data_IF_498348492507
#
_entry.id   IF_498348492507
#
_cell.length_a   1.000
_cell.length_b   1.000
_cell.length_c   1.000
_cell.angle_alpha   90.00
_cell.angle_beta   90.00
_cell.angle_gamma   90.00
#
_symmetry.space_group_name_H-M   'P 1'
#
loop_
_entity.id
_entity.type
_entity.pdbx_description
1 polymer ?
#
# COMPACT_ATOMS: atom_id res chain seq x y z
N UNK A 1 38.07 -6.67 27.66
CA UNK A 1 36.87 -7.04 28.03
C UNK A 1 35.96 -6.01 28.62
N UNK A 2 34.99 -5.47 28.27
CA UNK A 2 34.40 -4.31 29.06
C UNK A 2 33.04 -4.70 28.79
N UNK A 3 33.05 -5.34 30.40
CA UNK A 3 31.04 -5.67 29.87
C UNK A 3 30.17 -4.69 30.84
N UNK A 4 29.16 -3.72 29.99
CA UNK A 4 28.41 -3.33 29.79
C UNK A 4 27.46 -3.99 30.54
N UNK A 5 26.89 -3.72 31.57
CA UNK A 5 25.42 -4.00 31.75
C UNK A 5 24.34 -3.05 31.01
N UNK A 6 23.56 -3.70 30.25
CA UNK A 6 21.85 -3.30 29.87
C UNK A 6 21.21 -4.08 30.53
N UNK A 7 21.30 -3.54 31.69
CA UNK A 7 19.99 -3.50 32.81
C UNK A 7 19.08 -2.30 32.02
N UNK A 8 17.89 -3.30 31.26
CA UNK A 8 17.17 -2.31 30.90
C UNK A 8 15.87 -1.50 31.81
N UNK A 9 16.35 -0.32 32.34
CA UNK A 9 15.41 -0.07 33.00
C UNK A 9 13.88 -0.25 33.17
N UNK A 10 13.89 -0.66 34.38
CA UNK A 10 11.67 -1.07 34.22
C UNK A 10 11.15 0.45 33.80
N UNK A 11 10.45 -0.18 32.74
CA UNK A 11 9.33 1.38 32.16
C UNK A 11 8.49 1.46 33.40
N UNK A 12 8.49 2.60 33.46
CA UNK A 12 7.86 3.86 34.37
C UNK A 12 6.41 3.25 34.31
N UNK A 13 5.43 2.74 35.32
CA UNK A 13 4.49 2.41 35.08
C UNK A 13 3.20 3.52 34.63
N UNK A 14 3.70 4.97 35.10
CA UNK A 14 2.75 6.26 34.99
C UNK A 14 1.53 6.25 36.17
N UNK A 15 2.12 5.34 36.98
CA UNK A 15 0.57 5.41 37.83
C UNK A 15 -0.19 6.68 38.45
N UNK A 16 0.79 7.82 39.04
CA UNK A 16 0.59 9.20 38.77
C UNK A 16 -0.08 10.42 37.79
N UNK A 17 -0.01 9.91 36.56
CA UNK A 17 0.03 10.78 35.32
C UNK A 17 -1.93 10.90 35.08
N UNK A 18 -1.95 12.31 35.97
CA UNK A 18 -3.18 12.73 35.39
C UNK A 18 -4.11 12.51 33.89
N UNK A 19 -3.34 12.57 33.13
CA UNK A 19 -3.59 11.57 31.54
C UNK A 19 -4.14 10.63 31.80
N UNK A 20 -3.76 9.22 32.26
CA UNK A 20 -4.89 8.34 32.60
C UNK A 20 -6.26 8.36 33.51
N UNK A 21 -6.31 9.84 34.07
CA UNK A 21 -7.40 9.81 35.07
C UNK A 21 -8.32 10.47 34.37
N UNK A 22 -8.15 10.55 33.04
CA UNK A 22 -8.94 11.00 31.92
C UNK A 22 -10.28 10.23 30.67
N UNK A 23 -11.33 10.27 31.07
CA UNK A 23 -12.13 9.48 30.43
C UNK A 23 -11.56 8.32 29.29
N UNK A 24 -11.55 7.39 28.95
CA UNK A 24 -11.35 6.28 27.84
C UNK A 24 -11.22 7.33 26.83
N UNK A 25 -12.78 7.84 26.14
CA UNK A 25 -13.33 8.38 25.15
C UNK A 25 -12.18 9.86 24.62
N UNK A 26 -12.00 10.17 25.88
CA UNK A 26 -10.76 11.57 25.74
C UNK A 26 -9.15 11.55 25.41
N UNK A 27 -9.04 10.13 25.47
CA UNK A 27 -7.78 9.61 25.72
C UNK A 27 -7.94 9.09 24.07
N UNK A 28 -8.64 8.41 23.74
CA UNK A 28 -8.75 7.69 22.66
C UNK A 28 -8.90 9.16 20.98
N UNK A 29 -9.73 10.74 21.49
CA UNK A 29 -9.80 10.95 20.19
C UNK A 29 -8.25 12.30 20.97
N UNK A 30 -7.57 12.27 21.70
CA UNK A 30 -6.20 12.66 21.99
C UNK A 30 -4.99 11.59 21.03
N UNK A 31 -5.45 10.36 20.95
CA UNK A 31 -4.69 9.04 19.85
C UNK A 31 -5.12 9.61 18.23
N UNK A 32 -6.37 9.89 18.24
CA UNK A 32 -6.92 10.04 17.11
C UNK A 32 -6.33 11.16 16.18
N UNK A 33 -5.87 12.39 17.00
CA UNK A 33 -5.22 13.43 16.80
C UNK A 33 -3.46 13.38 16.43
N UNK A 34 -2.87 12.08 17.31
CA UNK A 34 -1.45 11.73 17.25
C UNK A 34 -1.91 10.78 15.65
N UNK A 35 -2.19 10.11 15.67
CA UNK A 35 -2.63 8.97 14.82
C UNK A 35 -4.08 9.18 13.91
N UNK A 36 -3.58 10.35 13.14
CA UNK A 36 -4.77 10.44 12.62
C UNK A 36 -5.08 9.53 11.28
N UNK A 37 -4.13 8.99 10.39
CA UNK A 37 -4.11 8.03 9.48
C UNK A 37 -4.06 6.38 9.39
N UNK A 38 -4.20 6.14 10.87
CA UNK A 38 -3.87 4.95 10.96
C UNK A 38 -1.90 4.46 11.47
N UNK A 39 -1.95 3.29 11.42
CA UNK A 39 -0.56 2.62 11.62
C UNK A 39 -0.01 2.20 10.61
N UNK A 40 1.20 1.86 10.73
CA UNK A 40 1.57 0.57 9.38
C UNK A 40 2.44 -0.23 10.52
N UNK A 41 2.14 -1.67 10.24
CA UNK A 41 2.60 -2.52 10.72
C UNK A 41 3.59 -3.48 9.81
N UNK A 42 5.04 -3.53 10.26
CA UNK A 42 5.67 -4.47 9.16
C UNK A 42 7.31 -4.99 9.49
N UNK A 43 7.73 -6.07 9.21
CA UNK A 43 8.50 -6.82 9.93
C UNK A 43 10.11 -6.28 9.60
N UNK A 44 10.43 -6.17 11.30
CA UNK A 44 12.35 -5.93 10.93
C UNK A 44 13.03 -7.00 11.38
N UNK A 45 13.90 -7.82 11.04
CA UNK A 45 14.42 -8.87 12.03
C UNK A 45 13.50 -10.27 12.25
N UNK A 46 12.47 -10.57 12.06
CA UNK A 46 11.67 -10.98 12.33
C UNK A 46 10.78 -10.64 13.33
N UNK A 47 10.50 -9.56 13.71
CA UNK A 47 9.89 -8.88 14.60
C UNK A 47 9.35 -8.27 14.65
N UNK A 48 7.52 -7.71 15.10
CA UNK A 48 7.23 -6.79 14.06
C UNK A 48 6.65 -5.57 14.62
N UNK A 49 6.86 -4.48 14.33
CA UNK A 49 7.01 -3.08 14.81
C UNK A 49 5.68 -2.37 14.01
N UNK A 50 5.60 -1.43 14.61
CA UNK A 50 4.87 -0.09 14.04
C UNK A 50 5.18 1.13 13.73
N UNK A 51 4.88 1.79 13.36
CA UNK A 51 4.86 3.50 13.30
C UNK A 51 3.42 4.08 12.83
N UNK A 52 3.43 4.91 13.03
CA UNK A 52 2.29 5.97 12.47
C UNK A 52 2.30 6.30 11.05
N UNK A 53 1.58 6.02 10.52
CA UNK A 53 0.86 6.49 8.49
C UNK A 53 0.77 8.15 8.92
N UNK A 54 1.90 8.39 8.15
CA UNK A 54 1.92 10.12 8.11
C UNK A 54 1.61 10.89 6.86
N UNK A 55 1.25 9.60 5.94
CA UNK A 55 0.18 10.26 4.84
C UNK A 55 -1.33 10.30 4.72
N UNK A 56 -2.00 10.95 4.72
CA UNK A 56 -3.42 11.47 4.60
C UNK A 56 -3.98 10.46 3.06
N UNK A 57 -4.52 9.76 2.99
CA UNK A 57 -5.17 8.12 2.37
C UNK A 57 -5.03 9.12 0.72
N UNK A 58 -4.59 7.72 0.25
CA UNK A 58 -3.66 7.71 -1.04
C UNK A 58 -4.79 7.77 -2.43
N UNK A 59 -5.65 8.95 -2.25
CA UNK A 59 -6.71 9.09 -2.99
C UNK A 59 -6.92 10.33 -4.05
N UNK A 60 -5.88 10.49 -3.76
CA UNK A 60 -4.96 11.60 -5.00
C UNK A 60 -4.40 11.03 -6.13
N UNK A 61 -4.52 12.24 -7.19
CA UNK A 61 -3.47 11.60 -8.32
C UNK A 61 -2.50 11.58 -8.21
N UNK A 62 -1.81 10.10 -8.02
CA UNK A 62 -0.45 9.72 -7.39
C UNK A 62 0.42 9.33 -8.89
N UNK A 63 0.23 10.14 -10.02
CA UNK A 63 0.89 9.59 -11.11
C UNK A 63 2.47 9.79 -10.98
N UNK A 64 3.01 9.88 -9.71
CA UNK A 64 4.50 9.92 -9.65
C UNK A 64 5.30 11.16 -9.28
N UNK A 65 4.87 12.44 -9.61
CA UNK A 65 5.41 13.75 -9.68
C UNK A 65 5.14 14.17 -7.94
N UNK A 66 4.47 14.05 -7.69
CA UNK A 66 3.89 13.96 -6.52
C UNK A 66 5.44 13.53 -4.92
N UNK A 67 6.10 13.11 -5.85
CA UNK A 67 6.95 11.81 -4.61
C UNK A 67 8.75 12.84 -5.26
N UNK A 68 8.09 14.00 -5.72
CA UNK A 68 9.74 15.61 -6.04
C UNK A 68 9.77 15.76 -5.00
N UNK A 69 10.95 16.39 -4.40
CA UNK A 69 10.86 17.38 -3.33
C UNK A 69 11.32 18.51 -3.54
N UNK A 70 11.45 18.88 -4.66
CA UNK A 70 11.42 20.57 -5.50
C UNK A 70 10.83 20.40 -6.53
N UNK A 71 10.42 21.85 -7.19
CA UNK A 71 9.78 22.00 -8.70
C UNK A 71 11.34 21.89 -9.56
N UNK A 72 13.05 21.93 -9.07
CA UNK A 72 13.86 22.13 -10.07
C UNK A 72 14.20 20.45 -10.04
N UNK A 73 13.28 19.39 -10.91
CA UNK A 73 13.70 18.57 -11.03
C UNK A 73 14.72 18.04 -11.92
N UNK A 74 15.42 16.65 -11.59
CA UNK A 74 16.03 16.21 -12.41
C UNK A 74 16.09 14.69 -12.84
N UNK A 75 15.82 14.12 -14.37
CA UNK A 75 15.92 12.71 -14.53
C UNK A 75 16.73 12.15 -13.75
N UNK A 76 17.47 12.38 -12.79
CA UNK A 76 18.61 11.73 -12.50
C UNK A 76 18.54 11.78 -11.01
N UNK A 77 17.23 12.39 -10.47
CA UNK A 77 17.23 12.63 -8.70
C UNK A 77 17.41 11.44 -7.85
N UNK A 78 18.43 11.06 -7.79
CA UNK A 78 18.53 9.87 -7.09
C UNK A 78 16.90 9.73 -5.61
N UNK A 79 17.07 10.54 -4.94
CA UNK A 79 15.82 10.78 -4.13
C UNK A 79 14.28 10.45 -4.64
N UNK A 80 13.73 11.31 -6.02
CA UNK A 80 13.01 11.28 -6.62
C UNK A 80 13.07 9.64 -7.31
N UNK A 81 13.91 8.55 -7.61
CA UNK A 81 14.10 7.54 -8.48
C UNK A 81 13.27 6.94 -6.95
N UNK A 82 14.48 6.87 -5.97
CA UNK A 82 14.28 5.89 -5.06
C UNK A 82 12.42 5.71 -4.27
N UNK A 83 12.07 7.07 -4.22
CA UNK A 83 10.40 7.37 -4.07
C UNK A 83 9.69 6.15 -5.12
N UNK A 84 10.06 6.44 -6.38
CA UNK A 84 9.33 6.15 -7.16
C UNK A 84 9.11 4.41 -7.57
N UNK A 85 10.33 4.03 -7.12
CA UNK A 85 10.54 2.59 -6.69
C UNK A 85 10.17 2.12 -4.93
N UNK A 86 9.49 3.00 -4.40
CA UNK A 86 8.96 2.14 -2.94
C UNK A 86 8.15 1.45 -3.26
N UNK A 87 8.11 0.12 -2.38
CA UNK A 87 7.17 -1.04 -2.26
C UNK A 87 5.95 -0.78 -1.52
N UNK A 88 6.12 0.20 -0.77
CA UNK A 88 4.37 0.96 0.14
C UNK A 88 3.28 1.51 -1.25
N UNK A 89 4.21 1.61 -2.18
CA UNK A 89 3.26 2.47 -3.56
C UNK A 89 2.93 3.30 -3.02
N UNK A 90 1.85 4.31 -2.62
CA UNK A 90 1.23 5.49 -1.89
C UNK A 90 1.40 5.86 -0.89
N UNK A 91 2.18 4.76 0.30
CA UNK A 91 2.77 5.17 1.72
C UNK A 91 4.29 5.43 1.56
N UNK A 92 4.77 5.64 0.16
CA UNK A 92 5.98 5.84 0.27
C UNK A 92 7.04 6.72 1.14
N UNK A 93 6.00 7.98 1.50
CA UNK A 93 6.35 8.48 2.49
C UNK A 93 6.90 7.94 3.93
N UNK A 94 6.12 6.95 4.30
CA UNK A 94 5.69 6.00 5.83
C UNK A 94 6.89 5.44 5.34
N UNK A 95 7.28 4.85 4.10
CA UNK A 95 8.64 3.88 4.03
C UNK A 95 9.88 4.84 4.41
N UNK A 96 9.66 6.14 3.65
CA UNK A 96 11.12 6.85 4.01
C UNK A 96 11.62 7.23 5.72
N UNK A 97 10.20 7.59 6.44
CA UNK A 97 10.31 7.23 8.10
C UNK A 97 10.67 5.75 8.38
N UNK A 98 10.43 4.95 8.01
CA UNK A 98 10.20 3.61 8.72
C UNK A 98 12.39 3.15 7.67
N UNK A 99 12.70 3.83 7.06
CA UNK A 99 13.60 3.51 6.89
C UNK A 99 15.19 4.49 7.75
N UNK A 100 14.79 5.78 7.57
CA UNK A 100 15.28 6.58 8.86
C UNK A 100 15.42 6.29 9.81
N UNK A 101 14.10 5.35 10.56
CA UNK A 101 14.36 4.53 11.67
C UNK A 101 15.77 3.56 11.69
N UNK A 102 15.99 3.42 10.39
CA UNK A 102 16.83 2.08 10.26
C UNK A 102 18.30 2.62 10.68
N UNK A 103 18.31 4.01 10.23
CA UNK A 103 19.91 4.28 10.07
C UNK A 103 20.42 5.34 11.06
N UNK A 104 19.41 6.40 11.90
CA UNK A 104 19.31 6.58 13.38
C UNK A 104 18.75 6.80 14.51
N UNK A 105 19.42 5.61 15.25
CA UNK A 105 18.68 5.44 16.47
C UNK A 105 18.31 7.21 17.46
N UNK A 106 18.66 8.26 17.15
CA UNK A 106 18.42 9.48 18.10
C UNK A 106 18.24 10.94 17.42
N UNK A 107 17.89 10.54 16.40
CA UNK A 107 17.48 12.25 15.43
C UNK A 107 16.68 11.96 14.76
N UNK A 108 15.42 12.66 14.74
CA UNK A 108 13.94 13.58 14.16
C UNK A 108 13.16 13.03 13.53
N UNK A 109 12.04 13.52 14.19
CA UNK A 109 10.74 12.66 13.50
C UNK A 109 10.19 11.33 14.49
N UNK A 110 10.77 11.23 15.68
CA UNK A 110 9.90 10.26 16.41
C UNK A 110 8.99 10.82 17.93
N UNK A 111 8.32 12.35 17.30
CA UNK A 111 7.91 12.89 18.46
C UNK A 111 6.50 11.90 18.51
N UNK A 112 5.81 11.09 17.54
CA UNK A 112 4.33 10.79 17.90
C UNK A 112 4.97 9.24 18.04
N UNK A 113 6.06 8.66 18.04
CA UNK A 113 6.08 7.34 18.38
C UNK A 113 6.93 7.12 19.93
N UNK A 114 7.60 7.92 19.99
CA UNK A 114 8.46 8.14 21.11
C UNK A 114 7.21 8.41 22.53
N UNK A 115 6.32 8.84 21.93
CA UNK A 115 4.72 9.20 23.19
C UNK A 115 4.54 7.75 23.21
N UNK A 116 4.32 6.80 22.34
CA UNK A 116 3.87 5.17 22.21
C UNK A 116 4.92 4.67 23.21
N UNK A 117 6.37 4.91 23.24
CA UNK A 117 7.29 4.63 24.01
C UNK A 117 7.54 5.37 25.22
N UNK A 118 6.81 6.20 25.92
CA UNK A 118 7.21 6.87 27.41
C UNK A 118 6.34 6.11 28.19
N UNK A 119 5.43 5.59 28.32
CA UNK A 119 5.32 4.04 29.13
C UNK A 119 4.64 2.85 28.57
N UNK A 120 4.61 1.85 29.64
CA UNK A 120 3.73 0.86 29.15
C UNK A 120 2.74 0.75 28.86
N UNK A 121 1.77 1.79 29.65
CA UNK A 121 -0.04 1.61 29.69
C UNK A 121 -0.16 2.30 28.77
N UNK A 122 0.75 4.04 28.29
CA UNK A 122 0.47 4.15 27.15
C UNK A 122 0.46 3.57 26.08
N UNK A 123 1.04 2.83 25.96
CA UNK A 123 1.83 1.37 25.02
C UNK A 123 0.58 0.77 24.74
N UNK A 124 0.07 0.39 25.76
CA UNK A 124 -1.47 -0.85 25.79
C UNK A 124 -2.36 -0.04 25.26
N UNK A 125 -2.73 1.35 25.72
CA UNK A 125 -3.56 2.04 25.44
C UNK A 125 -3.66 2.16 23.78
N UNK A 126 -2.94 3.17 23.69
CA UNK A 126 -3.12 3.16 21.48
C UNK A 126 -3.08 2.31 21.16
N UNK A 127 -2.18 0.99 21.23
CA UNK A 127 -2.26 -0.19 21.07
C UNK A 127 -3.46 -1.05 21.22
N UNK A 128 -4.59 -0.90 22.06
CA UNK A 128 -5.89 -1.27 22.12
C UNK A 128 -6.74 -0.32 21.18
N UNK A 129 -6.50 1.27 20.87
CA UNK A 129 -7.42 2.25 20.21
C UNK A 129 -7.16 1.83 18.79
N UNK A 130 -5.61 1.63 18.30
CA UNK A 130 -4.87 1.06 16.90
C UNK A 130 -6.22 -0.01 16.78
N UNK A 131 -5.93 -1.41 17.56
CA UNK A 131 -7.11 -2.59 17.12
C UNK A 131 -8.56 -1.93 16.76
N UNK A 132 -9.08 -1.16 17.71
CA UNK A 132 -10.83 -0.91 18.07
C UNK A 132 -10.84 -0.22 17.13
N UNK A 133 -10.12 1.20 16.55
CA UNK A 133 -10.47 2.50 15.32
C UNK A 133 -9.65 2.89 14.49
N UNK A 134 -8.49 2.45 14.59
CA UNK A 134 -7.37 2.93 13.74
C UNK A 134 -7.50 2.14 12.56
N UNK A 135 -6.73 2.31 11.67
CA UNK A 135 -6.48 1.43 10.44
C UNK A 135 -5.28 1.21 10.68
N UNK A 136 -4.85 -0.42 10.27
CA UNK A 136 -3.27 -1.13 10.11
C UNK A 136 -3.33 -0.87 8.87
N UNK A 137 -2.16 -0.74 8.56
CA UNK A 137 -1.57 -0.46 6.87
C UNK A 137 -0.19 -1.80 7.36
N UNK A 138 -0.98 -2.36 5.85
CA UNK A 138 0.59 -3.61 6.35
C UNK A 138 0.96 -3.81 4.30
N UNK A 139 2.45 -3.35 4.31
CA UNK A 139 2.70 -3.15 2.61
C UNK A 139 3.43 -4.04 1.98
N UNK A 140 3.85 -5.24 2.74
CA UNK A 140 4.32 -6.13 2.34
C UNK A 140 3.43 -8.20 2.23
N UNK A 141 3.79 -9.18 2.04
CA UNK A 141 3.75 -10.35 2.13
C UNK A 141 3.81 -10.86 3.55
N UNK A 142 5.09 -10.75 3.33
CA UNK A 142 5.66 -11.87 4.69
C UNK A 142 5.41 -10.76 6.08
N UNK A 143 5.54 -9.90 6.11
CA UNK A 143 4.49 -8.65 6.89
C UNK A 143 3.54 -9.87 7.49
N UNK A 144 2.27 -9.85 6.01
CA UNK A 144 1.28 -9.88 6.39
C UNK A 144 1.18 -11.09 6.66
N UNK A 145 1.54 -12.23 5.76
CA UNK A 145 1.81 -14.03 6.64
C UNK A 145 2.26 -13.89 7.75
N UNK A 146 3.24 -13.17 8.30
CA UNK A 146 3.52 -13.17 9.65
C UNK A 146 2.23 -12.71 10.97
N UNK A 147 1.46 -11.87 10.76
CA UNK A 147 0.37 -11.46 11.89
C UNK A 147 -0.79 -12.20 11.41
N UNK A 148 -1.18 -13.11 10.41
CA UNK A 148 -1.99 -13.93 10.22
C UNK A 148 -1.71 -15.41 10.47
N UNK A 149 -0.39 -16.13 10.42
CA UNK A 149 0.18 -16.77 11.46
C UNK A 149 0.07 -16.92 12.70
N UNK A 150 0.27 -15.47 13.32
CA UNK A 150 0.11 -15.05 14.79
C UNK A 150 -1.25 -14.92 15.20
N UNK A 151 -2.11 -15.16 14.39
CA UNK A 151 -3.83 -14.88 14.87
C UNK A 151 -3.83 -16.49 14.94
N UNK A 152 -3.45 -17.36 14.52
CA UNK A 152 -4.36 -18.94 14.08
C UNK A 152 -3.12 -19.56 15.20
N UNK A 153 -2.37 -19.20 16.20
CA UNK A 153 -1.84 -19.96 17.01
C UNK A 153 -1.72 -19.24 18.66
N UNK A 154 -2.53 -19.97 19.40
CA UNK A 154 -2.77 -19.53 20.77
C UNK A 154 -1.63 -19.39 21.80
N UNK A 155 -1.57 -18.47 22.01
CA UNK A 155 -0.92 -17.59 22.66
C UNK A 155 -0.18 -18.54 23.78
N UNK A 156 1.22 -18.97 23.82
CA UNK A 156 1.94 -18.97 24.88
C UNK A 156 2.37 -17.94 26.00
N UNK A 157 2.68 -17.80 27.08
CA UNK A 157 2.49 -16.60 28.00
C UNK A 157 3.98 -16.35 27.92
N UNK A 158 4.30 -15.26 27.15
CA UNK A 158 5.59 -14.40 26.89
C UNK A 158 5.69 -13.03 26.94
N UNK A 159 6.44 -12.38 27.67
CA UNK A 159 6.24 -10.72 27.57
C UNK A 159 6.44 -9.71 27.13
N UNK A 160 7.16 -9.89 25.85
CA UNK A 160 7.69 -8.79 25.11
C UNK A 160 6.47 -7.70 24.12
N UNK A 161 6.65 -6.88 23.79
CA UNK A 161 5.95 -5.59 23.24
C UNK A 161 5.71 -5.92 21.89
N UNK A 162 6.33 -6.69 21.54
CA UNK A 162 6.66 -8.12 19.90
C UNK A 162 5.47 -8.71 20.26
N UNK A 163 5.56 -9.48 21.14
CA UNK A 163 4.37 -10.70 21.69
C UNK A 163 3.49 -9.83 21.37
N UNK A 164 2.90 -8.43 22.82
CA UNK A 164 1.61 -8.46 22.62
C UNK A 164 0.92 -7.66 20.99
N UNK A 165 2.17 -7.36 20.49
CA UNK A 165 1.24 -6.54 19.44
C UNK A 165 1.03 -8.13 18.50
N UNK A 166 1.65 -8.98 18.36
CA UNK A 166 1.07 -10.26 17.55
C UNK A 166 -0.19 -10.77 18.15
N UNK A 167 -0.57 -10.72 19.26
CA UNK A 167 -1.51 -11.46 19.93
C UNK A 167 -2.94 -10.21 19.79
N UNK A 168 -2.72 -8.72 19.55
CA UNK A 168 -3.91 -7.74 19.58
C UNK A 168 -3.89 -7.45 18.13
N UNK A 169 -2.86 -7.54 17.38
CA UNK A 169 -3.06 -6.97 15.71
C UNK A 169 -4.54 -7.75 14.94
N UNK A 170 -4.65 -9.46 15.55
CA UNK A 170 -5.02 -10.15 14.36
C UNK A 170 -6.84 -9.44 14.82
N UNK A 171 -6.96 -8.67 16.09
CA UNK A 171 -7.92 -8.38 16.62
C UNK A 171 -8.42 -6.95 15.59
N UNK A 172 -7.82 -6.52 14.87
CA UNK A 172 -8.29 -5.68 14.06
C UNK A 172 -9.50 -5.00 13.94
N UNK A 173 -10.18 -4.29 13.35
CA UNK A 173 -11.24 -3.99 13.00
C UNK A 173 -11.42 -3.12 11.33
N UNK A 174 -10.22 -2.53 11.29
CA UNK A 174 -9.92 -2.16 9.80
C UNK A 174 -8.35 -2.37 9.41
N UNK A 175 -8.35 -3.05 8.47
CA UNK A 175 -6.86 -3.60 7.69
C UNK A 175 -6.93 -3.05 6.89
N UNK A 176 -5.55 -2.52 6.20
CA UNK A 176 -5.69 -1.53 4.81
C UNK A 176 -4.76 -2.71 4.30
N UNK A 177 -4.43 -3.14 3.21
CA UNK A 177 -3.22 -3.61 2.06
C UNK A 177 -2.56 -3.25 1.36
N UNK A 178 -1.66 -2.82 1.14
CA UNK A 178 -1.15 -2.26 -0.28
C UNK A 178 0.32 -2.68 -0.84
N UNK A 179 -0.04 -3.53 -1.46
CA UNK A 179 1.04 -3.96 -2.34
C UNK A 179 0.98 -3.77 -3.80
N UNK A 180 2.62 -3.46 -3.95
CA UNK A 180 3.03 -3.34 -5.71
C UNK A 180 3.63 -4.58 -5.76
N UNK A 181 3.78 -5.34 -6.95
CA UNK A 181 4.32 -6.74 -6.35
C UNK A 181 5.00 -6.61 -7.87
N UNK A 182 6.13 -7.19 -7.91
CA UNK A 182 6.69 -7.85 -9.17
C UNK A 182 5.32 -8.21 -10.54
N UNK A 183 5.77 -7.80 -11.79
CA UNK A 183 4.66 -8.37 -12.71
C UNK A 183 5.06 -9.60 -12.69
N UNK A 184 5.88 -10.44 -12.79
CA UNK A 184 6.47 -11.83 -12.63
C UNK A 184 4.96 -12.77 -11.50
N UNK A 185 5.34 -11.61 -10.68
CA UNK A 185 4.51 -12.73 -8.97
C UNK A 185 2.94 -12.15 -9.42
N UNK A 186 2.51 -11.08 -10.31
CA UNK A 186 0.72 -10.72 -11.18
C UNK A 186 0.79 -12.01 -11.57
N UNK A 187 1.49 -12.36 -12.78
CA UNK A 187 1.53 -13.37 -13.65
C UNK A 187 0.97 -15.17 -13.32
N UNK A 188 1.98 -15.36 -11.52
CA UNK A 188 2.05 -16.43 -10.94
C UNK A 188 0.60 -16.84 -10.31
N UNK A 189 0.10 -15.54 -10.03
CA UNK A 189 -1.43 -15.67 -8.85
C UNK A 189 -2.13 -15.59 -9.92
N UNK A 190 -2.37 -14.91 -11.72
CA UNK A 190 -3.18 -15.43 -12.02
C UNK A 190 -3.46 -17.03 -13.00
N UNK A 191 -2.11 -17.63 -13.18
CA UNK A 191 -1.56 -19.39 -13.44
C UNK A 191 -1.94 -20.14 -12.41
N UNK A 192 -2.36 -19.48 -10.80
CA UNK A 192 -2.05 -19.94 -9.58
C UNK A 192 -3.76 -20.95 -9.41
N UNK A 193 -4.57 -20.71 -10.12
CA UNK A 193 -5.53 -21.20 -10.46
C UNK A 193 -5.59 -22.72 -11.31
N UNK A 194 -4.40 -22.98 -12.29
CA UNK A 194 -4.14 -23.91 -12.89
C UNK A 194 -2.90 -24.87 -12.12
N UNK A 195 -2.99 -25.46 -11.44
CA UNK A 195 -2.16 -26.68 -10.90
C UNK A 195 -0.97 -26.48 -11.88
N UNK A 196 0.20 -26.17 -11.33
CA UNK A 196 1.64 -26.02 -11.92
C UNK A 196 2.53 -25.25 -11.80
N UNK A 197 3.94 -25.15 -10.26
CA UNK A 197 5.13 -24.94 -10.72
C UNK A 197 6.28 -24.26 -10.76
N UNK A 198 6.66 -23.63 -9.61
CA UNK A 198 8.11 -22.92 -9.96
C UNK A 198 8.90 -22.32 -8.63
N UNK A 199 9.72 -22.73 -7.93
CA UNK A 199 10.06 -22.99 -6.55
C UNK A 199 10.52 -22.25 -5.56
N UNK A 200 10.44 -20.59 -6.33
CA UNK A 200 10.92 -19.49 -5.55
C UNK A 200 10.07 -18.02 -5.38
N UNK A 201 8.90 -18.10 -6.85
CA UNK A 201 7.95 -17.37 -6.97
C UNK A 201 6.90 -17.91 -6.30
N UNK A 202 6.80 -18.88 -5.99
CA UNK A 202 5.86 -19.28 -5.16
C UNK A 202 5.63 -18.81 -3.79
N UNK A 203 6.50 -18.37 -3.14
CA UNK A 203 5.97 -17.98 -1.23
C UNK A 203 5.31 -16.95 -1.80
N UNK A 204 5.22 -15.72 -2.65
CA UNK A 204 4.48 -15.06 -2.58
C UNK A 204 2.92 -15.03 -3.13
N UNK A 205 2.87 -15.67 -3.66
CA UNK A 205 1.96 -16.82 -4.50
C UNK A 205 1.37 -17.15 -4.05
N UNK A 206 1.46 -18.60 -2.76
CA UNK A 206 1.31 -18.83 -1.67
C UNK A 206 0.61 -18.18 -0.57
N UNK A 207 1.82 -17.00 -0.42
CA UNK A 207 1.12 -16.16 0.99
C UNK A 207 -0.13 -15.72 0.62
N UNK A 208 -0.62 -15.07 -0.71
CA UNK A 208 -1.21 -14.34 -0.99
C UNK A 208 -2.69 -15.13 -0.73
N UNK A 209 -2.40 -16.69 -1.58
CA UNK A 209 -3.48 -17.57 -1.77
C UNK A 209 -3.96 -17.72 -0.34
N UNK A 210 -3.30 -17.85 0.89
CA UNK A 210 -3.60 -18.36 2.03
C UNK A 210 -3.96 -16.77 2.71
N UNK A 211 -3.89 -15.70 2.32
CA UNK A 211 -4.59 -14.49 3.42
C UNK A 211 -5.62 -14.58 3.35
N UNK A 212 -6.83 -15.47 2.48
CA UNK A 212 -8.33 -15.21 2.90
C UNK A 212 -8.60 -16.22 3.67
N UNK A 213 -8.39 -17.39 3.65
CA UNK A 213 -8.68 -18.45 4.64
C UNK A 213 -7.98 -17.33 6.15
N UNK A 214 -7.24 -16.94 5.68
CA UNK A 214 -6.52 -16.15 7.55
C UNK A 214 -7.30 -15.05 7.67
N UNK A 215 -7.44 -14.18 6.58
CA UNK A 215 -8.29 -13.38 6.71
C UNK A 215 -9.43 -13.44 7.08
N UNK A 216 -10.52 -14.10 6.67
CA UNK A 216 -11.97 -14.91 7.47
C UNK A 216 -11.27 -15.34 8.97
N UNK A 217 -10.03 -15.75 9.35
CA UNK A 217 -10.18 -16.04 10.44
C UNK A 217 -10.04 -14.59 11.57
N UNK A 218 -10.26 -13.30 10.93
CA UNK A 218 -9.76 -12.11 12.09
C UNK A 218 -11.37 -11.80 12.54
N UNK A 219 -11.63 -12.27 13.14
CA UNK A 219 -13.29 -12.34 14.05
C UNK A 219 -13.82 -11.18 14.35
N UNK A 220 -13.00 -9.59 14.57
CA UNK A 220 -13.40 -8.83 14.51
C UNK A 220 -13.11 -7.49 13.35
N UNK A 221 -12.55 -8.04 12.01
CA UNK A 221 -12.62 -7.22 10.99
C UNK A 221 -14.13 -6.89 10.37
N UNK A 222 -14.10 -5.83 10.39
CA UNK A 222 -14.99 -4.95 9.18
C UNK A 222 -15.11 -4.63 8.36
N UNK A 223 -13.79 -4.08 7.92
CA UNK A 223 -13.13 -3.04 7.05
C UNK A 223 -12.19 -3.77 6.10
N UNK A 224 -11.78 -4.14 4.92
CA UNK A 224 -10.56 -4.87 4.08
C UNK A 224 -10.41 -3.73 3.40
N UNK A 225 -9.58 -3.00 2.90
CA UNK A 225 -9.19 -2.94 1.96
C UNK A 225 -7.95 -2.86 1.32
N UNK A 226 -8.02 -3.21 -0.23
CA UNK A 226 -6.95 -3.41 -0.87
C UNK A 226 -6.29 -2.90 -1.60
N UNK A 227 -5.36 -2.10 -1.47
CA UNK A 227 -4.45 -1.41 -3.07
C UNK A 227 -3.44 -2.31 -3.54
N UNK A 228 -3.62 -2.47 -4.83
CA UNK A 228 -2.67 -3.71 -5.73
C UNK A 228 -2.63 -2.97 -6.91
N UNK A 229 -1.17 -2.28 -7.22
CA UNK A 229 -0.37 -2.66 -8.37
C UNK A 229 0.83 -3.49 -8.92
N UNK A 230 1.37 -3.28 -10.21
CA UNK A 230 2.40 -3.85 -9.98
C UNK A 230 3.45 -3.29 -10.42
N UNK A 231 4.99 -3.17 -10.65
CA UNK A 231 6.59 -2.73 -10.68
C UNK A 231 6.68 -2.59 -11.96
N UNK A 232 6.15 -2.76 -12.82
CA UNK A 232 6.27 -2.63 -14.67
C UNK A 232 5.66 -1.82 -14.88
N UNK A 233 6.22 -1.20 -16.19
CA UNK A 233 5.30 0.28 -16.92
C UNK A 233 4.49 -0.14 -18.20
N UNK A 234 4.10 -1.55 -18.39
CA UNK A 234 2.99 -2.20 -19.42
C UNK A 234 1.43 -1.72 -18.54
N UNK A 235 0.42 -1.42 -19.22
CA UNK A 235 -0.75 -1.06 -18.39
C UNK A 235 -1.08 -2.54 -17.48
N UNK A 236 -1.75 -1.86 -16.17
CA UNK A 236 -2.47 -3.15 -15.66
C UNK A 236 -3.43 -3.75 -16.21
N UNK A 237 -3.74 -3.42 -17.56
CA UNK A 237 -4.78 -4.20 -18.09
C UNK A 237 -3.81 -5.69 -19.00
N UNK A 238 -2.74 -5.81 -18.84
CA UNK A 238 -1.37 -6.95 -18.92
C UNK A 238 -1.88 -7.91 -17.84
N UNK A 239 -2.48 -7.71 -16.86
CA UNK A 239 -2.53 -8.91 -15.85
C UNK A 239 -4.53 -9.10 -15.28
N UNK A 240 -4.90 -10.47 -14.87
CA UNK A 240 -6.01 -11.01 -15.20
C UNK A 240 -6.50 -10.74 -13.41
N UNK A 241 -6.83 -9.33 -13.52
CA UNK A 241 -6.93 -8.91 -12.06
C UNK A 241 -8.19 -9.92 -11.59
N UNK A 242 -9.39 -10.68 -12.38
CA UNK A 242 -10.64 -11.78 -11.96
C UNK A 242 -9.71 -12.53 -11.00
N UNK A 243 -8.37 -13.03 -11.99
CA UNK A 243 -7.99 -14.39 -11.34
C UNK A 243 -7.68 -14.19 -10.12
N UNK A 244 -6.25 -12.99 -10.39
CA UNK A 244 -5.84 -12.34 -8.72
C UNK A 244 -6.76 -11.91 -7.80
N UNK A 245 -8.52 -11.56 -8.12
CA UNK A 245 -8.95 -11.10 -6.78
C UNK A 245 -9.92 -12.53 -6.89
N UNK A 246 -9.72 -13.57 -7.32
CA UNK A 246 -10.49 -14.73 -7.11
C UNK A 246 -10.89 -15.00 -5.56
N UNK A 247 -9.99 -15.65 -4.74
CA UNK A 247 -9.83 -15.66 -3.16
C UNK A 247 -10.37 -14.85 -2.40
N UNK A 248 -11.22 -13.28 -2.93
CA UNK A 248 -11.24 -12.37 -2.07
C UNK A 248 -13.05 -12.92 -2.08
N UNK A 249 -13.66 -13.65 -3.05
CA UNK A 249 -15.08 -14.09 -3.18
C UNK A 249 -15.34 -15.17 -1.64
N UNK A 250 -14.38 -15.76 -1.47
CA UNK A 250 -14.78 -16.65 0.04
C UNK A 250 -15.22 -15.70 1.23
N UNK A 251 -14.16 -14.38 1.35
CA UNK A 251 -14.49 -13.69 2.47
C UNK A 251 -16.16 -12.57 2.50
N UNK A 252 -16.32 -12.70 1.09
CA UNK A 252 -17.66 -11.97 0.70
C UNK A 252 -18.91 -12.58 1.55
N UNK A 253 -18.71 -14.27 2.07
CA UNK A 253 -19.56 -14.72 2.92
C UNK A 253 -19.78 -14.01 4.24
N UNK A 254 -18.73 -12.98 4.62
CA UNK A 254 -19.00 -12.42 6.20
C UNK A 254 -19.36 -11.05 6.13
N UNK A 255 -20.85 -11.46 6.45
CA UNK A 255 -21.63 -10.40 6.44
C UNK A 255 -21.31 -8.64 6.95
N UNK A 256 -20.69 -9.18 7.91
CA UNK A 256 -20.14 -7.95 8.74
C UNK A 256 -18.95 -7.83 7.62
N UNK A 257 -17.98 -8.03 7.15
CA UNK A 257 -16.97 -7.36 6.29
C UNK A 257 -17.47 -6.65 5.10
N UNK A 258 -16.66 -5.17 4.95
CA UNK A 258 -16.69 -4.25 3.89
C UNK A 258 -15.70 -5.02 3.37
N UNK A 259 -15.58 -4.76 2.10
CA UNK A 259 -14.28 -4.69 0.78
C UNK A 259 -13.99 -4.24 -0.21
N UNK A 260 -13.29 -3.21 0.54
CA UNK A 260 -13.29 -1.81 -1.09
C UNK A 260 -11.33 -2.70 -1.62
N UNK A 261 -11.75 -2.38 -3.02
CA UNK A 261 -10.50 -2.41 -3.77
C UNK A 261 -10.10 -1.52 -4.56
N UNK A 262 -9.03 -0.97 -4.59
CA UNK A 262 -8.27 -0.13 -5.43
C UNK A 262 -7.26 -0.91 -6.43
N UNK A 263 -7.46 -0.19 -7.61
CA UNK A 263 -6.86 -0.95 -8.82
C UNK A 263 -6.98 0.33 -9.87
N UNK A 264 -6.02 0.10 -10.58
CA UNK A 264 -5.29 0.69 -11.99
C UNK A 264 -6.64 1.17 -12.78
N UNK A 265 -7.18 2.09 -13.44
CA UNK A 265 -8.03 2.25 -14.65
C UNK A 265 -6.83 1.51 -16.05
N UNK A 266 -8.38 0.34 -16.28
CA UNK A 266 -7.96 -0.22 -17.43
C UNK A 266 -7.78 0.73 -18.46
N UNK A 267 -6.99 -0.04 -19.58
CA UNK A 267 -6.96 0.44 -21.34
C UNK A 267 -7.73 -0.09 -21.67
N UNK A 268 -8.52 0.47 -22.83
CA UNK A 268 -9.72 -0.34 -23.93
C UNK A 268 -8.78 -1.40 -24.44
N UNK A 269 -7.75 -1.45 -25.09
CA UNK A 269 -7.36 -2.11 -25.82
C UNK A 269 -6.84 -3.19 -25.10
N UNK A 270 -6.71 -3.97 -24.49
CA UNK A 270 -6.36 -4.96 -23.74
C UNK A 270 -7.16 -5.45 -22.23
N UNK A 271 -8.05 -4.53 -21.96
CA UNK A 271 -9.00 -5.36 -21.29
C UNK A 271 -9.77 -6.30 -21.84
N UNK A 272 -10.77 -7.19 -21.16
CA UNK A 272 -11.50 -8.14 -21.59
C UNK A 272 -12.29 -8.90 -20.22
N UNK A 273 -13.86 -9.21 -20.82
CA UNK A 273 -14.72 -9.70 -19.93
C UNK A 273 -14.03 -10.62 -18.88
N UNK A 274 -13.05 -11.39 -19.61
CA UNK A 274 -13.37 -12.56 -19.31
C UNK A 274 -11.60 -12.44 -17.69
N UNK A 275 -11.43 -11.59 -17.88
CA UNK A 275 -9.78 -11.19 -17.28
C UNK A 275 -10.20 -10.29 -16.48
N UNK A 276 -11.08 -9.06 -16.25
CA UNK A 276 -11.34 -7.64 -16.17
C UNK A 276 -12.59 -7.41 -15.30
N UNK A 277 -12.63 -6.47 -14.53
CA UNK A 277 -13.57 -6.09 -14.00
C UNK A 277 -14.31 -4.89 -14.45
N UNK A 278 -14.98 -4.73 -15.86
CA UNK A 278 -15.44 -3.87 -17.13
C UNK A 278 -16.85 -3.30 -16.19
N UNK A 279 -16.94 -2.12 -16.73
CA UNK A 279 -18.76 -1.52 -16.36
C UNK A 279 -19.81 -2.35 -16.86
N UNK A 280 -19.70 -3.08 -17.42
CA UNK A 280 -20.66 -4.27 -18.58
C UNK A 280 -20.75 -5.23 -17.81
N UNK A 281 -19.74 -5.86 -17.18
CA UNK A 281 -19.70 -6.97 -16.51
C UNK A 281 -20.97 -7.32 -15.07
N UNK A 282 -20.95 -8.36 -14.54
CA UNK A 282 -21.41 -8.59 -13.42
C UNK A 282 -20.99 -7.76 -12.37
N UNK A 283 -21.41 -6.57 -11.57
CA UNK A 283 -20.72 -6.23 -10.32
C UNK A 283 -19.98 -7.26 -9.13
N UNK A 284 -18.80 -7.24 -9.01
CA UNK A 284 -18.57 -7.86 -8.09
C UNK A 284 -19.14 -8.07 -6.86
N UNK A 285 -18.75 -8.89 -5.93
CA UNK A 285 -19.14 -8.93 -4.16
C UNK A 285 -18.47 -8.01 -3.73
N UNK A 286 -17.66 -7.52 -4.05
CA UNK A 286 -16.90 -5.99 -3.75
C UNK A 286 -16.78 -4.35 -3.80
N UNK A 287 -16.51 -3.57 -3.29
CA UNK A 287 -16.24 -2.48 -3.83
C UNK A 287 -14.90 -2.34 -4.81
N UNK A 288 -14.86 -1.67 -6.55
CA UNK A 288 -13.72 -1.56 -6.78
C UNK A 288 -13.78 -0.28 -7.13
N UNK A 289 -12.68 0.51 -6.85
CA UNK A 289 -12.36 1.75 -6.70
C UNK A 289 -11.60 1.85 -7.96
N UNK A 290 -11.35 2.57 -8.82
CA UNK A 290 -10.31 2.94 -10.32
C UNK A 290 -9.53 4.10 -9.90
N UNK A 291 -8.13 3.99 -10.14
CA UNK A 291 -7.40 5.16 -10.00
C UNK A 291 -6.18 4.47 -11.10
N UNK A 292 -5.84 6.50 -11.74
CA UNK A 292 -4.85 6.84 -12.20
C UNK A 292 -3.48 6.58 -11.91
N UNK A 293 -3.02 4.93 -13.01
CA UNK A 293 -1.48 4.45 -12.23
C UNK A 293 -0.48 5.80 -12.34
N UNK A 294 0.71 5.31 -11.57
CA UNK A 294 1.96 6.48 -11.69
C UNK A 294 2.27 6.04 -13.55
N UNK A 295 2.79 7.47 -13.79
CA UNK A 295 3.18 7.92 -15.25
C UNK A 295 4.96 7.94 -14.99
N UNK A 296 5.46 7.98 -14.02
CA UNK A 296 6.70 8.50 -13.71
C UNK A 296 7.21 7.14 -13.51
N UNK A 297 8.39 6.37 -13.85
CA UNK A 297 9.07 5.35 -13.45
C UNK A 297 10.81 5.66 -13.54
N UNK A 298 11.37 4.85 -12.32
CA UNK A 298 12.79 4.79 -11.87
C UNK A 298 12.97 3.75 -13.15
N UNK A 299 13.84 3.78 -14.02
CA UNK A 299 14.38 2.65 -15.29
C UNK A 299 16.00 2.84 -15.27
N UNK A 300 16.17 1.33 -15.17
CA UNK A 300 17.41 1.25 -14.94
C UNK A 300 18.08 1.45 -16.38
N UNK A 301 19.07 2.44 -16.53
CA UNK A 301 19.63 2.95 -17.65
C UNK A 301 21.26 2.09 -17.94
N UNK A 302 21.31 0.41 -16.76
CA UNK A 302 22.96 0.17 -16.67
C UNK A 302 23.73 0.39 -15.52
N UNK A 303 24.41 -0.37 -15.44
CA UNK A 303 25.35 0.14 -14.38
C UNK A 303 24.67 0.28 -12.79
N UNK A 304 23.77 -0.31 -12.55
CA UNK A 304 22.66 0.76 -11.39
C UNK A 304 22.56 2.03 -11.55
N UNK A 305 22.53 2.42 -12.79
CA UNK A 305 22.28 3.56 -12.78
C UNK A 305 20.80 3.70 -12.95
N UNK A 306 19.89 4.44 -12.45
CA UNK A 306 18.37 4.60 -12.80
C UNK A 306 18.08 6.41 -13.23
N UNK A 307 17.44 6.50 -14.01
CA UNK A 307 16.97 7.57 -14.58
C UNK A 307 15.23 7.67 -14.51
N UNK A 308 14.61 8.72 -14.30
CA UNK A 308 13.38 9.19 -14.15
C UNK A 308 13.04 9.43 -15.70
N UNK A 309 11.95 8.21 -16.02
CA UNK A 309 10.96 8.39 -16.95
C UNK A 309 9.64 8.88 -17.39
N UNK A 310 9.16 9.63 -18.34
CA UNK A 310 8.09 9.14 -17.99
C UNK A 310 7.42 8.67 -19.02
N UNK A 311 6.29 7.86 -18.68
CA UNK A 311 5.37 7.02 -19.39
C UNK A 311 3.84 7.03 -19.30
N UNK A 312 3.33 7.46 -20.11
CA UNK A 312 1.95 7.43 -19.93
C UNK A 312 0.96 5.80 -19.95
N UNK A 313 0.32 5.44 -18.33
CA UNK A 313 -0.80 4.78 -19.01
C UNK A 313 -2.17 5.45 -19.36
N UNK A 314 -2.84 4.61 -19.70
CA UNK A 314 -4.95 5.44 -19.50
C UNK A 314 -5.05 5.56 -18.39
N UNK A 315 -5.91 7.25 -18.81
CA UNK A 315 -6.05 7.57 -20.01
C UNK A 315 -4.87 8.24 -20.53
N UNK A 316 -4.23 8.19 -21.84
CA UNK A 316 -3.53 9.32 -22.05
C UNK A 316 -3.44 10.94 -22.40
N UNK A 317 -5.01 10.89 -23.05
CA UNK A 317 -5.43 12.38 -23.19
C UNK A 317 -5.32 13.18 -21.56
N UNK A 318 -5.44 12.96 -20.70
CA UNK A 318 -5.37 13.31 -19.32
C UNK A 318 -4.24 14.57 -19.17
N UNK A 319 -3.33 14.44 -19.56
CA UNK A 319 -2.03 15.10 -19.14
C UNK A 319 -1.57 16.17 -20.18
N UNK A 320 -2.21 16.59 -21.38
CA UNK A 320 -1.84 17.08 -22.45
C UNK A 320 -2.35 18.22 -22.73
N UNK A 321 -1.66 19.32 -22.67
CA UNK A 321 -2.06 20.71 -22.69
C UNK A 321 -3.26 20.96 -23.26
N UNK A 322 -3.89 20.68 -24.11
CA UNK A 322 -4.83 20.78 -25.12
C UNK A 322 -6.04 20.25 -24.28
N UNK A 323 -6.15 19.88 -23.43
CA UNK A 323 -7.47 18.96 -22.44
C UNK A 323 -6.59 19.36 -21.11
N UNK A 324 -6.41 20.54 -20.98
CA UNK A 324 -5.62 20.42 -19.23
C UNK A 324 -7.44 20.77 -18.59
N UNK A 325 -8.18 21.60 -19.60
CA UNK A 325 -9.40 21.70 -18.64
C UNK A 325 -10.59 20.70 -18.47
N UNK A 326 -10.07 19.70 -18.79
CA UNK A 326 -10.83 18.31 -18.91
C UNK A 326 -10.38 17.56 -17.60
N UNK A 327 -11.98 17.22 -16.61
CA UNK A 327 -11.79 16.60 -15.74
C UNK A 327 -11.10 14.85 -15.90
N UNK A 328 -10.52 14.28 -15.12
CA UNK A 328 -10.53 13.06 -15.27
C UNK A 328 -11.07 11.87 -16.25
N UNK A 329 -12.45 12.32 -15.45
CA UNK A 329 -13.19 11.20 -15.86
C UNK A 329 -13.95 11.56 -17.42
N UNK A 330 -13.70 12.93 -17.77
CA UNK A 330 -13.85 13.13 -19.31
C UNK A 330 -12.48 12.55 -19.98
N UNK A 331 -11.50 12.86 -19.32
CA UNK A 331 -10.65 12.64 -20.24
C UNK A 331 -10.46 10.99 -20.74
N UNK A 332 -11.08 10.06 -19.61
CA UNK A 332 -11.17 8.79 -20.14
C UNK A 332 -12.37 8.39 -21.30
N UNK A 333 -13.31 9.02 -21.10
CA UNK A 333 -14.90 8.65 -21.87
C UNK A 333 -14.49 9.66 -23.11
N UNK A 334 -13.97 10.29 -23.31
CA UNK A 334 -13.20 10.63 -24.41
C UNK A 334 -12.84 9.50 -25.36
N UNK A 335 -11.10 9.21 -24.16
CA UNK A 335 -10.31 8.16 -25.20
C UNK A 335 -10.65 6.73 -24.62
N UNK A 336 -11.60 6.14 -24.27
CA UNK A 336 -12.88 4.96 -24.60
C UNK A 336 -13.57 5.04 -25.63
N UNK A 337 -14.09 6.24 -26.19
CA UNK A 337 -14.57 6.25 -27.39
C UNK A 337 -13.97 6.61 -28.70
N UNK A 338 -12.15 7.26 -28.52
CA UNK A 338 -11.80 6.90 -29.57
C UNK A 338 -11.47 5.47 -30.17
N UNK A 339 -10.92 5.08 -28.78
CA UNK A 339 -10.68 3.42 -28.94
C UNK A 339 -11.67 2.33 -29.63
N UNK A 340 -12.69 3.01 -29.59
CA UNK A 340 -14.24 2.59 -29.77
C UNK A 340 -14.53 2.66 -31.08
N UNK A 341 -13.84 3.60 -31.55
CA UNK A 341 -13.59 3.70 -33.26
C UNK A 341 -12.86 3.77 -33.99
N UNK A 342 -11.53 2.85 -33.29
CA UNK A 342 -10.70 2.24 -33.80
C UNK A 342 -9.65 3.19 -33.97
N UNK A 343 -9.14 4.52 -33.00
CA UNK A 343 -8.75 4.98 -33.41
C UNK A 343 -7.44 4.87 -32.19
N UNK A 344 -5.97 4.93 -33.07
CA UNK A 344 -4.89 4.82 -32.02
C UNK A 344 -4.61 5.73 -31.19
N UNK A 345 -5.38 6.02 -30.09
CA UNK A 345 -4.94 7.97 -28.90
C UNK A 345 -3.24 7.48 -28.68
N UNK A 346 -2.63 6.56 -28.64
CA UNK A 346 -1.45 6.88 -28.42
C UNK A 346 -0.47 6.96 -29.32
N UNK A 347 -0.90 6.70 -30.47
CA UNK A 347 -0.17 6.78 -32.28
C UNK A 347 -0.62 8.33 -31.73
N UNK A 348 -1.46 9.30 -31.87
CA UNK A 348 -2.70 10.15 -32.17
C UNK A 348 -1.36 11.81 -31.10
N UNK A 349 -1.55 10.77 -30.09
CA UNK A 349 -0.40 11.57 -28.87
C UNK A 349 0.60 11.95 -29.46
N UNK A 350 1.52 10.86 -29.83
CA UNK A 350 2.30 10.63 -30.47
C UNK A 350 2.99 11.27 -31.56
N UNK A 351 1.93 11.98 -32.29
CA UNK A 351 2.15 12.85 -33.44
C UNK A 351 2.29 14.26 -32.95
N UNK A 352 1.35 14.32 -31.97
CA UNK A 352 1.61 16.06 -31.22
C UNK A 352 2.44 16.24 -30.39
N UNK A 353 3.11 15.24 -29.94
CA UNK A 353 4.03 15.61 -28.60
C UNK A 353 5.43 15.44 -29.42
N UNK A 354 5.34 14.29 -30.36
CA UNK A 354 7.11 14.41 -31.45
C UNK A 354 6.84 15.42 -31.86
N UNK A 355 5.52 16.42 -32.07
CA UNK A 355 6.13 17.43 -32.81
C UNK A 355 6.36 18.76 -32.58
N UNK A 356 6.45 18.77 -31.28
CA UNK A 356 6.94 19.68 -30.40
C UNK A 356 8.43 19.72 -29.64
N UNK A 357 8.70 18.16 -29.90
CA UNK A 357 10.20 17.76 -29.88
C UNK A 357 10.76 17.99 -30.80
N UNK A 358 10.43 18.86 -32.03
CA UNK A 358 10.93 19.25 -33.40
C UNK A 358 11.45 20.37 -33.13
N UNK A 359 11.11 21.65 -32.14
CA UNK A 359 11.50 22.58 -31.93
C UNK A 359 12.12 23.26 -30.35
N UNK A 360 13.25 22.64 -30.28
CA UNK A 360 14.13 22.97 -29.16
C UNK A 360 15.54 22.12 -29.08
N UNK A 361 16.18 23.64 -30.29
CA UNK A 361 17.97 22.88 -29.87
C UNK A 361 18.67 22.81 -28.83
#
# INVERSE_FOLDING_TARGET
>A
MSTHPTLQAPVNPQLESKFFSAPLEIRQEIYGYLIPYGVHAYLRQGKLYLSACVESCANGGLFGAERRESSDWRASDPVWQRRLRSSWGPHWKCEEVALRMNHNCEAVSDTDMAMLRACRRKYMDIVNFTVDMAAVHVTDLDTLDYLLQRAQKASSETSTVSEYLATVVPHVQNLSIVLRLPLTICKVLESANDHCSSTSSLTNATAWLRLCPAIAGLKRLQRLHIWLDHDDKSSWSVVNERAILSPLNELTSISSLNISVNLPKLHPRYETPESHFMRECPTPPFAIERRLRQRHHAVDVGEGQFVVRYQVDFPYLYDLSDYEDMSEDEAEEMERTMWKNGVDVKAEVGKIVGGLDAVAP
#
